data_IF_824661530389
#
_entry.id   IF_824661530389
#
_cell.length_a   1.000
_cell.length_b   1.000
_cell.length_c   1.000
_cell.angle_alpha   90.00
_cell.angle_beta   90.00
_cell.angle_gamma   90.00
#
_symmetry.space_group_name_H-M   'P 1'
#
loop_
_entity.id
_entity.type
_entity.pdbx_description
1 polymer ?
#
# COMPACT_ATOMS: atom_id res chain seq x y z
N UNK A 1 -45.17 102.74 19.85
CA UNK A 1 -45.21 102.62 21.14
C UNK A 1 -45.99 104.27 20.94
N UNK A 2 -47.17 104.80 21.83
CA UNK A 2 -47.06 106.43 21.71
C UNK A 2 -47.83 106.77 23.51
N UNK A 3 -47.84 107.56 24.26
CA UNK A 3 -48.05 108.16 25.61
C UNK A 3 -49.41 109.42 24.92
N UNK A 4 -50.48 108.72 25.41
CA UNK A 4 -51.83 110.22 25.19
C UNK A 4 -51.79 110.80 26.37
N UNK A 5 -52.00 109.74 27.74
CA UNK A 5 -51.67 110.41 28.88
C UNK A 5 -50.97 109.60 29.95
N UNK A 6 -51.24 110.28 31.01
CA UNK A 6 -50.21 110.00 32.38
C UNK A 6 -51.18 110.33 33.30
N UNK A 7 -51.32 108.92 34.12
CA UNK A 7 -52.00 109.77 35.28
C UNK A 7 -51.00 109.23 36.50
N UNK A 8 -50.69 110.35 36.82
CA UNK A 8 -50.47 110.40 38.32
C UNK A 8 -50.89 110.33 39.88
N UNK A 9 -51.86 109.15 39.87
CA UNK A 9 -52.85 108.98 40.42
C UNK A 9 -52.13 109.26 41.91
N UNK A 10 -51.11 108.54 42.37
CA UNK A 10 -50.28 108.27 44.29
C UNK A 10 -48.83 108.10 43.68
N UNK A 11 -48.36 108.98 43.35
CA UNK A 11 -47.03 108.40 42.87
C UNK A 11 -45.92 109.76 43.27
N UNK A 12 -44.75 109.77 43.91
CA UNK A 12 -43.72 110.78 44.23
C UNK A 12 -44.48 111.69 44.76
N UNK A 13 -44.75 112.86 44.57
CA UNK A 13 -45.08 114.14 44.81
C UNK A 13 -47.15 114.79 44.73
N UNK A 14 -47.10 113.31 43.53
CA UNK A 14 -48.45 114.00 43.13
C UNK A 14 -49.13 113.28 43.44
N UNK A 15 -50.63 113.93 43.70
CA UNK A 15 -51.76 113.11 44.21
C UNK A 15 -52.73 113.65 43.49
N UNK A 16 -53.59 112.59 42.35
CA UNK A 16 -54.64 112.79 41.43
C UNK A 16 -54.15 113.74 40.15
N UNK A 17 -53.44 113.59 39.76
CA UNK A 17 -52.49 114.58 38.72
C UNK A 17 -52.14 113.70 37.67
N UNK A 18 -52.70 114.32 36.13
CA UNK A 18 -52.59 113.63 34.85
C UNK A 18 -52.24 114.91 34.08
N UNK A 19 -51.06 114.53 33.17
CA UNK A 19 -50.79 115.03 32.06
C UNK A 19 -51.10 114.28 31.07
N UNK A 20 -51.82 115.40 29.88
CA UNK A 20 -52.20 114.80 28.49
C UNK A 20 -51.46 115.59 27.52
N UNK A 21 -51.47 114.68 26.64
CA UNK A 21 -50.15 114.90 25.60
C UNK A 21 -51.32 114.76 23.96
N UNK A 22 -52.96 114.52 24.51
CA UNK A 22 -53.93 114.75 23.59
C UNK A 22 -53.61 113.66 22.01
N UNK A 23 -54.38 113.76 21.35
CA UNK A 23 -54.54 112.91 20.27
C UNK A 23 -53.21 113.46 19.40
N UNK A 24 -52.51 111.70 18.25
CA UNK A 24 -51.76 111.81 17.30
C UNK A 24 -52.11 113.59 16.44
N UNK A 25 -51.21 114.52 16.35
CA UNK A 25 -51.51 115.31 15.17
C UNK A 25 -52.19 114.38 13.97
N UNK A 26 -52.81 115.20 13.00
CA UNK A 26 -53.26 114.57 11.40
C UNK A 26 -51.52 115.29 10.58
N UNK A 27 -51.20 115.89 10.64
CA UNK A 27 -49.95 116.50 10.25
C UNK A 27 -48.70 117.59 11.06
N UNK A 28 -47.56 117.33 11.05
CA UNK A 28 -46.76 118.04 11.56
C UNK A 28 -45.90 116.68 12.90
N UNK A 29 -44.64 117.29 13.42
CA UNK A 29 -44.50 116.54 14.32
C UNK A 29 -45.18 116.37 15.88
N UNK A 30 -44.79 115.36 16.28
CA UNK A 30 -45.45 115.05 17.55
C UNK A 30 -44.87 115.40 18.89
N UNK A 31 -44.44 116.22 19.06
CA UNK A 31 -43.56 116.98 19.76
C UNK A 31 -44.29 117.82 21.19
N UNK A 32 -43.99 117.47 22.24
CA UNK A 32 -44.45 117.47 23.80
C UNK A 32 -43.46 118.70 25.07
N UNK A 33 -43.40 119.77 25.06
CA UNK A 33 -42.69 120.32 26.20
C UNK A 33 -43.60 120.46 27.52
N UNK A 34 -43.19 119.27 28.14
CA UNK A 34 -43.19 119.19 29.97
C UNK A 34 -42.06 120.47 30.49
N UNK A 35 -42.56 121.95 30.83
CA UNK A 35 -42.30 122.66 31.33
C UNK A 35 -42.69 122.91 32.85
N UNK A 36 -41.30 123.38 33.89
CA UNK A 36 -41.72 123.93 35.29
C UNK A 36 -40.97 124.42 36.21
N UNK A 37 -40.99 124.93 36.99
CA UNK A 37 -40.33 125.28 38.21
C UNK A 37 -38.95 124.13 38.57
N UNK A 38 -37.73 124.41 38.81
CA UNK A 38 -37.13 123.38 39.85
C UNK A 38 -37.88 122.56 40.94
N UNK A 39 -37.61 121.87 41.64
CA UNK A 39 -39.07 120.67 41.85
C UNK A 39 -40.03 120.63 41.33
N UNK A 40 -41.00 121.45 40.49
CA UNK A 40 -41.90 120.92 40.39
C UNK A 40 -42.49 119.59 39.79
N UNK A 41 -41.16 118.58 39.70
CA UNK A 41 -42.07 117.13 39.62
C UNK A 41 -41.64 116.28 37.83
N UNK A 42 -40.96 117.32 37.25
CA UNK A 42 -40.35 116.39 35.62
C UNK A 42 -39.93 115.51 35.89
N UNK A 43 -38.74 115.39 36.53
CA UNK A 43 -38.01 114.59 36.97
C UNK A 43 -38.79 113.13 37.07
N UNK A 44 -39.92 113.07 38.18
CA UNK A 44 -40.68 112.35 39.00
C UNK A 44 -41.42 111.68 37.89
N UNK A 45 -41.87 112.67 36.86
CA UNK A 45 -43.40 112.60 35.72
C UNK A 45 -42.29 111.46 35.16
N UNK A 46 -40.72 111.75 34.78
CA UNK A 46 -40.39 111.07 33.72
C UNK A 46 -40.09 109.51 34.20
N UNK A 47 -39.74 109.60 35.59
CA UNK A 47 -39.71 107.94 36.48
C UNK A 47 -40.76 107.60 36.49
N UNK A 48 -42.01 107.97 36.63
CA UNK A 48 -43.10 107.44 36.89
C UNK A 48 -43.13 107.06 35.17
N UNK A 49 -43.48 107.42 33.64
CA UNK A 49 -43.59 106.77 32.56
C UNK A 49 -42.87 105.74 32.64
N UNK A 50 -41.64 105.70 32.85
CA UNK A 50 -40.78 104.15 33.31
C UNK A 50 -41.40 103.27 33.81
N UNK A 51 -41.95 103.64 35.35
CA UNK A 51 -42.46 102.79 36.22
C UNK A 51 -43.50 102.00 35.47
N UNK A 52 -44.35 102.68 34.53
CA UNK A 52 -45.94 102.50 33.84
C UNK A 52 -45.17 101.36 33.10
N UNK A 53 -44.11 101.92 32.06
CA UNK A 53 -43.73 100.89 31.46
C UNK A 53 -43.12 99.35 31.49
N UNK A 54 -42.06 99.62 32.95
CA UNK A 54 -41.43 98.52 33.26
C UNK A 54 -41.97 97.87 34.78
N UNK A 55 -42.84 98.58 35.30
CA UNK A 55 -42.86 97.67 36.80
C UNK A 55 -41.91 99.21 37.55
N UNK A 56 -42.87 99.53 38.75
CA UNK A 56 -42.34 99.94 39.88
C UNK A 56 -41.43 99.00 40.50
N UNK A 57 -39.88 100.16 40.89
CA UNK A 57 -39.16 99.34 40.96
C UNK A 57 -39.28 99.08 42.62
N UNK A 58 -38.69 97.65 42.83
CA UNK A 58 -38.86 97.21 44.13
C UNK A 58 -38.44 98.03 45.26
N UNK A 59 -36.97 98.52 45.04
CA UNK A 59 -36.68 100.02 46.11
C UNK A 59 -37.00 101.28 45.18
N UNK A 60 -38.55 101.94 45.28
CA UNK A 60 -38.52 103.14 44.53
C UNK A 60 -38.53 104.50 45.67
N UNK A 61 -37.70 105.30 45.22
CA UNK A 61 -37.05 106.54 46.30
C UNK A 61 -38.48 107.55 45.77
N UNK A 62 -39.34 106.64 45.54
CA UNK A 62 -40.83 108.47 44.92
C UNK A 62 -42.30 107.64 45.85
N UNK A 63 -41.80 106.92 47.21
CA UNK A 63 -42.52 106.70 48.00
C UNK A 63 -42.78 107.71 49.33
N UNK A 64 -42.46 109.15 48.47
CA UNK A 64 -42.09 109.84 50.18
C UNK A 64 -43.67 110.89 50.37
N UNK A 65 -44.23 110.88 49.89
CA UNK A 65 -45.85 111.48 50.14
C UNK A 65 -46.63 110.18 49.95
N UNK A 66 -46.20 108.92 49.88
CA UNK A 66 -47.47 108.27 49.51
C UNK A 66 -47.31 106.32 49.45
N UNK A 67 -47.27 105.51 50.96
CA UNK A 67 -46.91 104.28 51.22
C UNK A 67 -47.13 103.50 50.16
N UNK A 68 -45.69 102.30 50.00
CA UNK A 68 -45.80 101.78 48.65
C UNK A 68 -47.43 100.98 48.51
N UNK A 69 -47.82 100.39 49.29
CA UNK A 69 -49.21 99.52 49.13
C UNK A 69 -50.20 101.00 48.75
N UNK A 70 -50.19 101.74 48.59
CA UNK A 70 -51.08 103.34 48.30
C UNK A 70 -50.43 103.37 46.80
N UNK A 71 -49.28 102.87 46.01
CA UNK A 71 -48.89 103.88 44.80
C UNK A 71 -49.62 102.91 43.98
N UNK A 72 -49.68 104.23 42.89
CA UNK A 72 -50.44 103.86 41.84
C UNK A 72 -50.18 105.01 40.77
N UNK A 73 -49.91 104.30 39.46
CA UNK A 73 -49.63 105.15 38.42
C UNK A 73 -50.45 104.34 37.46
N UNK A 74 -50.46 105.33 36.02
CA UNK A 74 -51.51 105.16 35.28
C UNK A 74 -51.36 105.21 33.97
N UNK A 75 -52.01 105.56 32.48
CA UNK A 75 -52.00 105.92 31.31
C UNK A 75 -52.42 105.59 30.78
N UNK A 76 -52.34 106.26 29.33
CA UNK A 76 -53.29 105.98 28.29
C UNK A 76 -52.32 105.75 27.19
N UNK A 77 -51.96 104.10 26.88
CA UNK A 77 -50.76 104.17 25.96
C UNK A 77 -51.61 103.93 24.27
N UNK A 78 -51.04 104.36 23.26
CA UNK A 78 -51.14 104.27 22.07
C UNK A 78 -50.63 103.42 21.46
N UNK A 79 -50.90 102.27 20.09
CA UNK A 79 -50.56 100.88 19.95
C UNK A 79 -51.49 100.96 18.63
N UNK A 80 -50.13 101.42 17.19
CA UNK A 80 -51.35 100.87 15.65
C UNK A 80 -52.77 101.21 16.10
N UNK A 81 -52.58 102.40 16.93
CA UNK A 81 -54.09 103.18 16.67
C UNK A 81 -55.31 102.83 17.39
N UNK A 82 -54.60 101.89 18.34
CA UNK A 82 -55.69 101.33 19.16
C UNK A 82 -55.16 102.05 20.84
N UNK A 83 -56.33 102.04 21.59
CA UNK A 83 -55.73 102.92 22.90
C UNK A 83 -56.14 101.99 24.05
N UNK A 84 -54.84 101.93 24.96
CA UNK A 84 -54.98 100.84 26.23
C UNK A 84 -54.64 101.45 27.45
N UNK A 85 -55.65 101.89 28.16
CA UNK A 85 -55.70 102.67 29.05
C UNK A 85 -55.22 101.20 30.44
N UNK A 86 -54.14 101.85 31.15
CA UNK A 86 -53.71 100.85 32.05
C UNK A 86 -53.08 101.83 33.74
N UNK A 87 -53.65 100.80 34.54
CA UNK A 87 -53.01 101.41 35.69
C UNK A 87 -52.30 100.08 36.21
N UNK A 88 -50.92 100.36 37.15
CA UNK A 88 -50.01 100.26 37.60
C UNK A 88 -49.95 100.20 39.44
N UNK A 89 -50.16 99.56 39.62
CA UNK A 89 -49.38 99.47 41.63
C UNK A 89 -48.23 98.67 42.06
N UNK A 90 -47.87 99.21 43.15
CA UNK A 90 -46.35 99.05 43.53
C UNK A 90 -46.86 97.23 43.80
N UNK A 91 -46.58 95.91 43.62
CA UNK A 91 -46.64 94.50 43.84
C UNK A 91 -45.59 94.09 43.10
N UNK A 92 -44.92 92.69 43.61
CA UNK A 92 -44.06 91.86 43.15
C UNK A 92 -44.62 90.65 42.16
N UNK A 93 -46.22 91.02 42.52
CA UNK A 93 -47.09 90.13 41.05
C UNK A 93 -48.16 90.74 40.47
N UNK A 94 -48.71 90.50 39.35
CA UNK A 94 -50.05 91.06 38.69
C UNK A 94 -50.01 92.93 38.92
N UNK A 95 -49.09 93.51 38.33
CA UNK A 95 -49.07 95.03 39.20
C UNK A 95 -49.85 95.46 38.41
N UNK A 96 -49.72 95.49 36.92
CA UNK A 96 -50.67 95.74 35.87
C UNK A 96 -51.90 95.63 36.08
N UNK A 97 -52.98 96.69 35.67
CA UNK A 97 -54.27 96.18 35.41
C UNK A 97 -55.26 97.55 34.48
N UNK A 98 -56.17 96.83 34.20
CA UNK A 98 -57.00 97.56 33.02
C UNK A 98 -57.91 98.46 33.39
N UNK A 99 -58.22 99.12 32.70
CA UNK A 99 -59.49 100.43 32.33
C UNK A 99 -60.32 100.23 34.22
N UNK A 100 -61.18 98.76 33.92
CA UNK A 100 -61.75 97.84 35.10
C UNK A 100 -61.41 97.72 36.02
N UNK A 101 -60.12 97.51 36.10
CA UNK A 101 -59.12 97.25 37.66
C UNK A 101 -59.01 95.60 37.62
N UNK A 102 -59.11 95.21 36.70
CA UNK A 102 -58.80 93.81 36.43
C UNK A 102 -57.08 93.22 36.24
N UNK A 103 -56.62 92.02 36.26
CA UNK A 103 -55.06 92.34 36.06
C UNK A 103 -55.05 92.34 34.66
N UNK A 104 -53.92 92.82 34.33
CA UNK A 104 -53.35 92.54 32.83
C UNK A 104 -51.72 92.08 33.07
N UNK A 105 -51.80 91.16 31.92
CA UNK A 105 -50.34 90.21 32.15
C UNK A 105 -49.22 91.50 31.32
N UNK A 106 -48.02 91.66 31.55
CA UNK A 106 -47.16 92.33 31.44
C UNK A 106 -46.46 92.25 30.05
N UNK A 107 -46.85 90.97 29.30
CA UNK A 107 -46.62 90.90 27.91
C UNK A 107 -47.72 92.07 27.14
N UNK A 108 -48.37 92.51 27.89
CA UNK A 108 -49.54 93.13 27.06
C UNK A 108 -48.44 94.85 26.82
N UNK A 109 -47.74 95.11 27.76
CA UNK A 109 -46.65 96.42 27.54
C UNK A 109 -45.36 95.58 26.76
N UNK A 110 -44.99 95.07 27.35
CA UNK A 110 -43.46 94.28 26.66
C UNK A 110 -43.31 93.91 25.08
N UNK A 111 -44.57 93.24 24.69
CA UNK A 111 -44.50 92.93 23.50
C UNK A 111 -44.62 94.26 22.56
N UNK A 112 -44.57 94.89 22.81
CA UNK A 112 -44.37 96.33 22.04
C UNK A 112 -43.06 97.16 22.61
N UNK A 113 -42.35 96.60 23.04
CA UNK A 113 -40.80 97.01 23.67
C UNK A 113 -40.10 96.14 22.63
N UNK A 114 -40.05 95.43 21.94
CA UNK A 114 -39.42 94.63 21.11
C UNK A 114 -38.28 94.13 22.07
N UNK A 115 -38.65 93.42 23.73
CA UNK A 115 -37.42 93.10 24.75
C UNK A 115 -36.35 93.44 25.03
N UNK A 116 -36.80 95.47 25.11
CA UNK A 116 -35.82 96.15 25.52
C UNK A 116 -36.18 96.30 27.11
N UNK A 117 -34.90 96.06 28.02
CA UNK A 117 -35.38 95.99 29.56
C UNK A 117 -35.29 98.00 30.00
N UNK A 118 -35.67 98.08 31.07
CA UNK A 118 -35.39 99.10 31.48
C UNK A 118 -34.47 100.06 31.29
N UNK A 119 -33.22 99.50 31.63
CA UNK A 119 -31.87 100.41 31.66
C UNK A 119 -31.34 100.87 30.23
N UNK A 120 -31.94 99.78 28.80
CA UNK A 120 -31.03 99.52 27.65
C UNK A 120 -32.36 101.04 27.40
N UNK A 121 -33.96 100.98 27.62
CA UNK A 121 -35.05 101.93 26.80
C UNK A 121 -34.71 102.87 27.58
N UNK A 122 -33.81 103.49 28.93
CA UNK A 122 -33.63 104.85 29.00
C UNK A 122 -32.30 104.99 28.78
N UNK A 123 -31.42 104.32 28.45
CA UNK A 123 -30.09 104.55 27.81
C UNK A 123 -29.91 105.10 26.55
N UNK A 124 -31.53 104.62 25.39
CA UNK A 124 -31.24 105.09 24.20
C UNK A 124 -32.61 106.03 23.83
N UNK A 125 -33.85 105.76 24.84
CA UNK A 125 -34.81 106.90 24.15
C UNK A 125 -34.97 108.21 25.64
N UNK A 126 -34.07 107.76 26.65
CA UNK A 126 -33.95 109.01 27.45
C UNK A 126 -32.90 109.65 27.70
N UNK A 127 -32.43 110.99 27.83
CA UNK A 127 -31.86 111.88 27.87
C UNK A 127 -32.07 112.75 29.31
N UNK A 128 -31.30 112.21 30.41
CA UNK A 128 -31.15 113.22 31.64
C UNK A 128 -29.40 113.55 31.81
N UNK A 129 -29.22 113.89 32.55
CA UNK A 129 -27.99 115.08 33.35
C UNK A 129 -27.68 113.89 33.58
N UNK A 130 -27.65 113.22 34.56
CA UNK A 130 -26.73 111.92 35.31
C UNK A 130 -26.26 111.41 34.24
N UNK A 131 -27.03 110.67 33.54
CA UNK A 131 -26.86 109.75 32.07
C UNK A 131 -25.70 110.27 31.14
N UNK A 132 -25.84 111.83 30.79
CA UNK A 132 -24.98 112.55 29.85
C UNK A 132 -23.93 112.07 30.61
N UNK A 133 -23.63 112.90 32.01
CA UNK A 133 -22.07 112.81 32.90
C UNK A 133 -21.79 111.64 33.09
N UNK A 134 -22.86 110.58 32.90
CA UNK A 134 -21.42 108.80 33.43
C UNK A 134 -21.85 108.69 31.50
N UNK A 135 -22.24 108.63 30.47
CA UNK A 135 -21.87 108.59 29.57
C UNK A 135 -20.17 109.26 28.97
N UNK A 136 -19.99 110.60 29.46
CA UNK A 136 -19.15 111.27 29.11
C UNK A 136 -17.85 110.65 30.05
N UNK A 137 -18.31 109.75 31.18
CA UNK A 137 -17.09 109.50 32.00
C UNK A 137 -16.89 108.11 31.89
N UNK A 138 -17.28 107.30 31.20
CA UNK A 138 -17.38 105.69 30.37
C UNK A 138 -16.95 106.47 29.18
N UNK A 139 -16.85 107.27 28.51
CA UNK A 139 -15.73 108.18 27.44
C UNK A 139 -14.55 107.80 27.41
N UNK A 140 -14.15 108.92 28.77
CA UNK A 140 -13.05 109.22 29.46
C UNK A 140 -11.88 108.22 29.25
N UNK A 141 -12.91 106.87 30.00
CA UNK A 141 -12.25 105.73 31.07
C UNK A 141 -11.20 104.75 29.48
N UNK A 142 -12.42 104.62 28.46
CA UNK A 142 -12.10 103.60 27.33
C UNK A 142 -10.84 104.62 26.27
N UNK A 143 -9.33 104.71 26.93
CA UNK A 143 -8.43 105.07 26.26
C UNK A 143 -8.00 103.82 25.24
N UNK A 144 -9.22 104.07 23.63
CA UNK A 144 -8.18 103.50 22.60
C UNK A 144 -9.15 103.28 21.64
N UNK A 145 -10.28 102.44 22.34
CA UNK A 145 -11.38 101.48 21.56
C UNK A 145 -12.43 102.17 21.31
N UNK A 146 -12.67 103.63 21.58
CA UNK A 146 -13.78 104.02 21.62
C UNK A 146 -13.84 104.70 20.02
N UNK A 147 -13.21 105.09 19.12
CA UNK A 147 -13.02 105.39 17.91
C UNK A 147 -13.67 104.03 16.96
N UNK A 148 -13.56 102.96 17.38
CA UNK A 148 -14.21 101.73 16.86
C UNK A 148 -15.60 101.32 17.30
N UNK A 149 -15.79 101.50 18.60
CA UNK A 149 -17.22 101.43 19.03
C UNK A 149 -18.03 102.48 18.35
N UNK A 150 -17.84 104.00 18.55
CA UNK A 150 -18.95 104.44 17.82
C UNK A 150 -18.91 104.13 16.53
N UNK A 151 -18.01 104.13 15.61
CA UNK A 151 -17.67 103.43 14.07
C UNK A 151 -18.77 102.14 13.74
N UNK A 152 -18.55 101.24 14.73
CA UNK A 152 -18.77 100.06 14.63
C UNK A 152 -20.60 100.19 15.28
N UNK A 153 -20.99 100.53 15.88
CA UNK A 153 -22.26 100.63 15.95
C UNK A 153 -23.01 101.64 15.00
N UNK A 154 -22.32 102.60 14.34
CA UNK A 154 -23.11 103.52 13.01
C UNK A 154 -22.94 102.81 11.96
N UNK A 155 -21.87 101.55 11.73
CA UNK A 155 -22.19 100.69 10.71
C UNK A 155 -22.82 99.32 10.58
N UNK A 156 -23.54 98.98 11.97
CA UNK A 156 -23.69 97.49 12.53
C UNK A 156 -23.08 96.60 12.00
N UNK A 157 -21.64 96.62 12.88
CA UNK A 157 -20.84 95.94 12.59
C UNK A 157 -20.24 95.33 14.09
N UNK A 158 -21.16 95.67 14.79
CA UNK A 158 -21.02 94.53 16.22
C UNK A 158 -20.25 93.47 16.39
N UNK A 159 -20.75 92.53 15.30
CA UNK A 159 -20.30 90.94 15.21
C UNK A 159 -18.95 91.13 14.54
N UNK A 160 -18.17 91.81 13.67
CA UNK A 160 -17.02 91.84 13.37
C UNK A 160 -15.87 92.01 14.28
N UNK A 161 -15.92 92.74 15.35
CA UNK A 161 -14.69 92.61 16.05
C UNK A 161 -15.07 91.29 17.31
N UNK A 162 -15.98 90.87 17.42
CA UNK A 162 -15.95 89.29 18.46
C UNK A 162 -15.62 87.68 17.32
N UNK A 163 -15.83 88.07 15.94
CA UNK A 163 -15.30 87.70 15.06
C UNK A 163 -13.84 87.31 14.57
N UNK A 164 -13.13 88.75 14.84
CA UNK A 164 -11.73 88.95 14.98
C UNK A 164 -11.25 88.51 16.10
N UNK A 165 -11.88 88.63 17.12
CA UNK A 165 -11.20 87.93 18.56
C UNK A 165 -11.13 86.35 18.54
N UNK A 166 -12.23 85.74 17.98
CA UNK A 166 -12.28 84.55 17.60
C UNK A 166 -11.69 83.63 16.51
N UNK A 167 -11.23 84.92 15.93
CA UNK A 167 -10.21 84.14 14.71
C UNK A 167 -8.51 84.64 15.49
N UNK A 168 -8.63 85.42 16.54
CA UNK A 168 -6.98 85.69 16.89
C UNK A 168 -6.71 84.42 18.03
N UNK A 169 -7.80 84.16 18.84
CA UNK A 169 -7.58 83.08 19.50
C UNK A 169 -7.46 81.78 19.13
N UNK A 170 -7.67 81.43 17.77
CA UNK A 170 -8.20 80.16 16.98
C UNK A 170 -6.59 80.05 16.72
N UNK A 171 -6.00 80.78 15.95
CA UNK A 171 -4.60 81.58 15.24
C UNK A 171 -3.66 81.19 16.45
N UNK A 172 -4.23 81.97 17.52
CA UNK A 172 -3.22 81.51 18.82
C UNK A 172 -2.93 80.27 18.94
N UNK A 173 -4.22 79.48 19.16
CA UNK A 173 -4.22 78.00 19.71
C UNK A 173 -3.30 76.88 18.35
N UNK A 174 -3.49 77.95 17.08
CA UNK A 174 -3.10 76.78 16.08
C UNK A 174 -1.23 77.20 16.58
N UNK A 175 -0.86 78.86 16.50
CA UNK A 175 0.29 78.86 16.80
C UNK A 175 0.49 80.03 17.19
N UNK A 176 1.97 80.07 18.50
CA UNK A 176 2.01 81.24 18.91
C UNK A 176 4.08 81.09 18.54
N UNK A 177 4.49 82.19 19.09
CA UNK A 177 5.96 82.17 18.95
C UNK A 177 6.28 82.09 20.14
N UNK A 178 7.37 80.78 20.05
CA UNK A 178 7.68 80.42 21.56
C UNK A 178 6.66 79.42 22.62
N UNK A 179 5.36 79.07 21.77
CA UNK A 179 4.58 78.74 23.12
C UNK A 179 4.64 76.73 22.78
N UNK A 180 4.68 76.08 23.52
CA UNK A 180 4.98 74.74 23.59
C UNK A 180 3.81 73.84 23.74
N UNK A 181 2.43 74.44 23.73
CA UNK A 181 0.88 73.84 23.84
C UNK A 181 0.51 73.75 22.82
N UNK A 182 0.31 74.46 21.53
CA UNK A 182 -0.08 74.92 20.37
C UNK A 182 -0.51 73.50 19.60
N UNK A 183 -1.22 73.66 19.16
CA UNK A 183 -1.44 72.31 18.09
C UNK A 183 -0.48 71.96 16.96
N UNK A 184 0.06 73.38 16.76
CA UNK A 184 1.85 72.79 15.45
C UNK A 184 2.84 72.84 16.22
N UNK A 185 2.78 72.80 17.51
CA UNK A 185 3.75 72.53 18.45
C UNK A 185 3.97 71.03 19.20
N UNK A 186 2.89 70.64 19.28
CA UNK A 186 2.49 69.44 19.23
C UNK A 186 2.88 68.65 18.40
N UNK A 187 2.11 68.75 17.69
CA UNK A 187 2.51 67.84 16.75
C UNK A 187 3.94 68.00 15.42
N UNK A 188 4.76 69.05 15.80
CA UNK A 188 6.33 69.05 15.79
C UNK A 188 6.82 67.81 16.55
N UNK A 189 6.33 67.87 17.91
CA UNK A 189 7.01 67.44 18.44
C UNK A 189 6.65 65.69 18.76
N UNK A 190 5.17 65.12 18.31
CA UNK A 190 4.96 64.14 17.73
C UNK A 190 5.81 63.81 16.75
N UNK A 191 5.82 64.15 15.79
CA UNK A 191 6.89 64.19 14.32
C UNK A 191 7.88 63.76 14.80
N UNK A 192 8.76 64.50 15.41
CA UNK A 192 10.04 64.31 16.09
C UNK A 192 9.58 63.11 17.22
N UNK A 193 9.33 62.74 17.45
CA UNK A 193 8.81 61.30 18.04
C UNK A 193 8.99 60.05 17.32
N UNK A 194 7.89 60.28 16.38
CA UNK A 194 7.86 59.21 15.54
C UNK A 194 9.12 59.27 14.85
N UNK A 195 9.92 60.20 14.40
CA UNK A 195 11.11 59.99 13.43
C UNK A 195 12.16 59.35 14.49
N UNK A 196 11.98 59.60 15.22
CA UNK A 196 13.39 59.16 16.58
C UNK A 196 12.92 57.19 16.41
N UNK A 197 11.54 57.08 16.52
CA UNK A 197 10.96 55.40 16.63
C UNK A 197 11.50 54.89 15.42
N UNK A 198 11.09 55.88 13.99
CA UNK A 198 11.47 55.04 13.07
C UNK A 198 13.06 55.09 12.86
N UNK A 199 13.74 55.57 13.10
CA UNK A 199 15.27 55.71 13.18
C UNK A 199 15.76 54.54 14.16
N UNK A 200 15.07 54.48 15.11
CA UNK A 200 15.71 53.38 15.70
C UNK A 200 15.14 51.65 15.27
N UNK A 201 14.07 51.93 14.53
CA UNK A 201 13.70 50.42 13.73
C UNK A 201 14.71 50.09 12.86
N UNK A 202 14.60 50.77 11.84
CA UNK A 202 15.61 50.96 10.93
C UNK A 202 17.15 50.71 11.05
N UNK A 203 17.32 50.76 12.11
CA UNK A 203 19.07 50.57 12.53
C UNK A 203 18.84 49.19 13.16
N UNK A 204 17.76 48.93 13.49
CA UNK A 204 17.57 47.19 13.91
C UNK A 204 17.66 46.37 12.41
N UNK A 205 16.92 46.87 11.56
CA UNK A 205 17.00 46.52 10.00
C UNK A 205 18.65 46.10 9.43
N UNK A 206 19.39 47.18 9.06
CA UNK A 206 20.86 47.49 9.10
C UNK A 206 21.64 46.32 9.62
N UNK A 207 21.04 46.46 11.10
CA UNK A 207 22.34 45.58 11.77
C UNK A 207 21.35 44.04 11.65
N UNK A 208 20.56 43.82 11.40
CA UNK A 208 19.81 42.32 11.47
C UNK A 208 20.35 42.65 9.94
N UNK A 209 20.84 42.59 8.48
CA UNK A 209 21.20 42.52 7.35
C UNK A 209 22.38 42.19 7.62
N UNK A 210 23.01 43.17 8.41
CA UNK A 210 25.24 42.77 8.81
C UNK A 210 24.97 41.63 9.22
N UNK A 211 24.14 40.97 10.44
CA UNK A 211 24.76 39.71 11.39
C UNK A 211 23.85 39.03 10.25
N UNK A 212 22.88 38.76 9.23
CA UNK A 212 22.46 37.95 8.66
C UNK A 212 23.69 37.42 7.64
N UNK A 213 24.02 38.46 6.87
CA UNK A 213 25.57 38.55 6.37
C UNK A 213 26.58 38.02 6.82
N UNK A 214 26.89 38.38 7.67
CA UNK A 214 28.21 37.55 8.51
C UNK A 214 27.81 36.50 9.02
N UNK A 215 26.54 35.72 9.27
CA UNK A 215 25.99 34.01 9.77
C UNK A 215 26.08 33.21 8.31
N UNK A 216 26.09 34.26 7.32
CA UNK A 216 26.01 33.25 5.56
C UNK A 216 27.34 32.94 5.44
N UNK A 217 28.24 34.04 5.95
CA UNK A 217 29.67 34.18 5.59
C UNK A 217 30.12 32.99 6.26
N UNK A 218 29.94 32.70 7.73
CA UNK A 218 30.40 31.96 8.65
C UNK A 218 29.94 30.84 8.74
N UNK A 219 28.85 30.74 8.34
CA UNK A 219 28.29 28.96 7.20
C UNK A 219 29.32 28.67 6.54
N UNK A 220 29.29 29.58 5.17
CA UNK A 220 29.91 29.25 4.27
C UNK A 220 31.42 28.56 4.67
N UNK A 221 32.01 29.57 5.60
CA UNK A 221 33.41 29.30 5.83
C UNK A 221 33.65 27.82 6.79
N UNK A 222 32.22 27.57 7.88
CA UNK A 222 32.34 26.48 8.32
C UNK A 222 32.15 25.05 7.48
N UNK A 223 31.02 25.17 6.50
CA UNK A 223 30.88 24.48 5.34
C UNK A 223 31.78 23.97 4.69
N UNK A 224 32.62 24.92 4.05
CA UNK A 224 33.73 24.62 3.11
C UNK A 224 35.10 23.86 4.34
N UNK A 225 35.47 24.26 4.96
CA UNK A 225 36.13 24.19 6.42
C UNK A 225 36.04 22.65 6.46
N UNK A 226 34.77 22.08 6.67
CA UNK A 226 34.06 20.86 6.90
C UNK A 226 34.39 20.02 5.66
N UNK A 227 34.05 20.22 4.46
CA UNK A 227 34.42 19.19 3.35
C UNK A 227 36.12 19.25 3.08
N UNK A 228 36.55 20.06 3.64
CA UNK A 228 38.40 20.01 3.56
C UNK A 228 38.69 19.17 4.19
N UNK A 229 38.26 19.22 5.29
CA UNK A 229 39.05 18.20 6.75
C UNK A 229 37.96 16.82 5.88
N UNK A 230 36.89 16.45 5.93
CA UNK A 230 36.94 15.49 5.25
C UNK A 230 37.65 14.65 3.84
N UNK A 231 38.17 15.45 3.18
CA UNK A 231 38.77 15.20 1.72
C UNK A 231 40.03 14.95 2.50
N UNK A 232 40.90 15.44 3.11
CA UNK A 232 41.93 15.18 4.17
C UNK A 232 42.46 14.13 4.71
N UNK A 233 40.84 14.28 5.86
CA UNK A 233 40.62 12.56 6.74
C UNK A 233 40.74 11.65 6.26
N UNK A 234 40.01 11.57 4.61
CA UNK A 234 40.07 10.45 3.49
C UNK A 234 40.96 9.58 3.24
N UNK A 235 41.77 10.89 2.82
CA UNK A 235 43.42 10.90 2.44
C UNK A 235 44.42 10.47 3.34
N UNK A 236 44.23 10.80 4.76
CA UNK A 236 44.90 10.35 5.95
C UNK A 236 44.52 8.79 6.42
N UNK A 237 43.49 8.18 5.96
CA UNK A 237 43.06 6.98 6.45
C UNK A 237 43.65 5.75 5.11
N UNK A 238 43.76 7.14 3.60
CA UNK A 238 44.56 5.73 2.89
C UNK A 238 45.74 5.74 2.64
N UNK A 239 46.73 7.06 2.96
CA UNK A 239 47.94 7.14 3.44
C UNK A 239 48.18 5.66 4.72
N UNK A 240 47.35 5.80 5.72
CA UNK A 240 47.18 4.87 6.59
C UNK A 240 47.88 3.59 6.46
N UNK A 241 46.44 2.85 5.72
CA UNK A 241 46.68 1.74 5.10
C UNK A 241 47.31 1.48 4.01
N UNK A 242 48.44 2.02 2.97
CA UNK A 242 49.38 1.95 2.36
C UNK A 242 50.53 2.00 3.83
N UNK A 243 51.10 2.97 4.90
CA UNK A 243 51.74 2.28 5.64
C UNK A 243 51.91 0.90 6.04
N UNK A 244 50.19 0.88 6.62
CA UNK A 244 50.21 -0.40 7.30
C UNK A 244 50.78 -1.62 6.36
N UNK A 245 49.96 -1.49 5.13
CA UNK A 245 50.48 -2.49 3.91
C UNK A 245 52.03 -2.46 3.54
N UNK A 246 52.52 -1.41 3.66
CA UNK A 246 54.12 -1.34 2.96
C UNK A 246 55.05 -2.73 3.45
N UNK A 247 55.03 -2.63 4.74
CA UNK A 247 56.19 -3.79 5.40
C UNK A 247 55.16 -4.83 4.80
N UNK A 248 54.13 -5.28 5.17
CA UNK A 248 53.31 -6.73 4.56
C UNK A 248 54.19 -7.05 2.74
N UNK A 249 54.17 -5.85 1.90
CA UNK A 249 54.83 -6.10 0.80
C UNK A 249 56.43 -6.42 0.80
N UNK A 250 56.70 -5.34 1.66
CA UNK A 250 58.39 -6.48 1.96
C UNK A 250 58.28 -7.22 2.09
N UNK A 251 57.46 -8.06 2.87
CA UNK A 251 57.03 -9.67 3.97
C UNK A 251 57.21 -10.29 2.57
N UNK A 252 56.27 -9.97 1.62
CA UNK A 252 55.62 -10.78 0.56
C UNK A 252 56.46 -11.11 -0.90
N UNK A 253 57.48 -10.07 -0.88
CA UNK A 253 58.41 -9.74 -1.93
C UNK A 253 59.81 -10.67 -1.86
N UNK A 254 60.25 -10.61 -0.27
CA UNK A 254 60.86 -11.65 0.31
C UNK A 254 60.53 -12.89 0.16
N UNK A 255 59.59 -13.29 0.71
CA UNK A 255 59.14 -14.64 0.68
C UNK A 255 58.66 -15.01 -0.81
N UNK A 256 58.35 -14.64 -1.48
CA UNK A 256 58.46 -14.97 -3.02
C UNK A 256 59.92 -14.77 -3.55
N UNK A 257 60.43 -14.16 -3.49
CA UNK A 257 62.28 -14.31 -3.63
C UNK A 257 62.45 -15.84 -3.03
N UNK A 258 62.06 -15.98 -1.63
CA UNK A 258 62.61 -17.21 -1.33
C UNK A 258 62.21 -18.34 -2.11
N UNK A 259 60.81 -18.43 -2.37
CA UNK A 259 60.18 -19.21 -2.98
C UNK A 259 60.88 -19.53 -4.54
N UNK A 260 61.15 -18.56 -5.00
CA UNK A 260 61.25 -18.94 -6.25
C UNK A 260 62.59 -19.64 -6.06
N UNK A 261 64.28 -19.42 -4.96
CA UNK A 261 65.39 -20.13 -5.15
C UNK A 261 65.13 -21.65 -4.75
N UNK A 262 63.46 -22.26 -4.33
CA UNK A 262 63.22 -23.26 -4.45
C UNK A 262 63.37 -24.22 -5.53
N UNK A 263 63.55 -25.50 -5.62
CA UNK A 263 63.39 -26.04 -7.04
C UNK A 263 62.03 -26.36 -6.68
N UNK A 264 61.41 -26.26 -8.36
CA UNK A 264 60.01 -26.36 -9.06
C UNK A 264 59.83 -27.91 -8.73
N UNK A 265 59.02 -27.90 -7.36
CA UNK A 265 58.51 -28.98 -6.71
C UNK A 265 56.98 -29.05 -6.94
N UNK A 266 56.22 -30.52 -7.26
CA UNK A 266 54.96 -30.42 -7.13
C UNK A 266 54.28 -30.34 -6.45
N UNK A 267 53.49 -29.06 -5.98
CA UNK A 267 53.03 -29.10 -4.81
C UNK A 267 51.67 -30.15 -4.55
N UNK A 268 51.51 -30.57 -3.34
CA UNK A 268 50.61 -31.60 -2.86
C UNK A 268 49.04 -30.76 -3.24
N UNK A 269 48.10 -31.98 -3.94
CA UNK A 269 46.61 -31.15 -3.82
C UNK A 269 46.44 -30.74 -2.59
N UNK A 270 45.77 -29.33 -3.00
CA UNK A 270 44.78 -28.83 -2.03
C UNK A 270 43.95 -29.44 -1.08
N UNK A 271 43.32 -30.80 -1.67
CA UNK A 271 42.29 -31.23 -0.75
C UNK A 271 43.46 -32.24 -0.01
N UNK A 272 44.71 -32.54 -0.25
CA UNK A 272 45.16 -33.06 0.81
C UNK A 272 45.73 -32.72 2.60
N UNK A 273 45.12 -33.35 3.25
CA UNK A 273 44.82 -32.56 5.13
C UNK A 273 45.94 -33.53 5.60
N UNK A 274 46.84 -34.40 4.77
CA UNK A 274 48.03 -35.42 5.51
C UNK A 274 48.77 -34.60 6.34
N UNK A 275 49.63 -35.32 6.85
CA UNK A 275 50.71 -35.16 7.58
C UNK A 275 52.09 -35.51 6.85
N UNK A 276 53.04 -34.20 6.59
CA UNK A 276 54.22 -34.29 6.25
C UNK A 276 54.81 -35.04 6.35
N UNK A 277 55.08 -36.07 8.08
CA UNK A 277 55.86 -37.02 8.65
C UNK A 277 55.12 -38.29 8.13
N UNK A 278 53.72 -38.58 7.58
CA UNK A 278 53.15 -39.77 7.22
C UNK A 278 53.40 -39.68 5.83
N UNK A 279 53.87 -38.40 5.22
CA UNK A 279 54.37 -38.64 3.47
C UNK A 279 56.13 -39.18 3.75
N UNK A 280 56.35 -39.46 4.82
CA UNK A 280 57.62 -39.56 4.75
C UNK A 280 58.15 -41.14 5.09
N UNK A 281 57.01 -41.34 5.85
CA UNK A 281 57.01 -42.88 6.30
C UNK A 281 56.07 -43.46 4.85
N UNK A 282 55.31 -43.32 4.12
CA UNK A 282 54.83 -43.91 3.23
C UNK A 282 55.84 -43.86 2.33
N UNK A 283 56.37 -43.08 1.77
CA UNK A 283 57.65 -43.05 0.73
C UNK A 283 58.73 -43.58 1.34
N UNK A 284 58.97 -43.89 2.28
CA UNK A 284 60.25 -44.82 2.93
C UNK A 284 59.96 -46.78 3.01
N UNK A 285 58.56 -46.63 3.20
CA UNK A 285 57.85 -47.44 3.00
C UNK A 285 57.55 -48.27 1.61
N UNK A 286 57.33 -47.26 0.65
CA UNK A 286 57.29 -47.48 -0.77
C UNK A 286 58.71 -47.73 -1.65
N UNK A 287 59.83 -47.14 -1.27
CA UNK A 287 61.31 -47.58 -1.60
C UNK A 287 61.70 -48.72 -1.00
N UNK A 288 61.47 -48.91 0.15
CA UNK A 288 61.72 -50.30 0.29
C UNK A 288 61.06 -51.61 0.34
N UNK A 289 59.26 -51.66 -0.24
CA UNK A 289 58.71 -52.28 -1.17
C UNK A 289 59.13 -52.56 -2.72
N UNK A 290 59.70 -51.52 -3.35
CA UNK A 290 60.02 -51.55 -4.53
C UNK A 290 61.43 -51.95 -4.61
N UNK A 291 62.37 -51.51 -3.62
CA UNK A 291 63.85 -52.78 -3.54
C UNK A 291 63.57 -54.15 -3.24
N UNK A 292 62.45 -54.31 -2.50
CA UNK A 292 62.34 -55.58 -2.40
C UNK A 292 62.03 -56.55 -3.07
N UNK A 293 60.89 -56.45 -3.99
CA UNK A 293 60.22 -56.34 -5.34
C UNK A 293 61.76 -56.46 -6.44
N UNK A 294 62.84 -55.49 -6.09
CA UNK A 294 63.28 -55.83 -7.57
C UNK A 294 64.48 -57.04 -7.07
N UNK A 295 64.93 -56.65 -5.49
CA UNK A 295 65.87 -58.17 -5.00
C UNK A 295 65.10 -59.32 -5.46
N UNK A 296 63.91 -59.71 -5.33
CA UNK A 296 63.05 -60.32 -5.44
C UNK A 296 62.80 -61.22 -7.36
N UNK A 297 62.78 -59.76 -8.15
CA UNK A 297 63.04 -60.40 -9.38
C UNK A 297 64.58 -60.24 -9.86
N UNK A 298 65.73 -60.37 -8.97
CA UNK A 298 66.74 -60.28 -9.45
C UNK A 298 66.96 -62.01 -8.98
N UNK A 299 66.74 -62.41 -8.04
CA UNK A 299 66.84 -63.49 -7.29
C UNK A 299 65.96 -64.46 -8.60
N UNK A 300 64.43 -63.95 -8.87
CA UNK A 300 64.00 -65.23 -10.09
C UNK A 300 64.99 -65.31 -11.07
N UNK A 301 65.46 -64.16 -11.83
CA UNK A 301 66.17 -64.11 -12.92
C UNK A 301 67.30 -65.05 -12.81
N UNK A 302 68.01 -65.25 -11.80
CA UNK A 302 69.26 -65.65 -11.27
C UNK A 302 68.99 -67.11 -11.02
N UNK A 303 67.42 -67.48 -10.41
CA UNK A 303 66.97 -68.92 -10.48
C UNK A 303 66.89 -69.25 -11.85
N UNK A 304 66.50 -68.77 -12.76
CA UNK A 304 65.94 -69.19 -14.17
C UNK A 304 67.50 -69.48 -15.19
N UNK A 305 68.24 -68.13 -14.70
CA UNK A 305 69.49 -68.43 -15.71
C UNK A 305 70.78 -69.63 -14.83
N UNK A 306 69.84 -70.48 -13.86
CA UNK A 306 70.86 -71.66 -12.91
C UNK A 306 69.69 -73.07 -13.31
N UNK A 307 68.94 -72.65 -14.43
CA UNK A 307 68.51 -73.75 -14.82
C UNK A 307 69.41 -74.25 -15.86
N UNK A 308 69.74 -75.26 -15.55
CA UNK A 308 70.42 -75.76 -16.32
C UNK A 308 69.74 -76.74 -17.10
N UNK A 309 69.33 -76.83 -18.98
CA UNK A 309 68.39 -77.45 -19.58
C UNK A 309 69.17 -78.46 -20.03
N UNK A 310 69.12 -79.99 -19.63
CA UNK A 310 69.52 -81.23 -20.57
C UNK A 310 68.61 -81.11 -22.02
N UNK A 311 68.70 -80.50 -23.12
CA UNK A 311 68.41 -80.72 -24.44
C UNK A 311 68.03 -82.36 -24.91
N UNK A 312 68.97 -83.55 -24.28
CA UNK A 312 69.27 -84.85 -24.39
C UNK A 312 67.28 -85.17 -23.49
N UNK A 313 66.96 -85.01 -22.54
CA UNK A 313 66.05 -85.30 -21.61
C UNK A 313 64.73 -84.61 -22.23
N UNK A 314 64.97 -83.42 -22.09
CA UNK A 314 64.02 -82.64 -23.07
C UNK A 314 63.60 -82.84 -23.96
N UNK A 315 64.23 -83.47 -25.55
CA UNK A 315 63.73 -84.30 -26.67
C UNK A 315 62.93 -84.99 -26.34
N UNK A 316 63.31 -85.96 -25.32
CA UNK A 316 62.64 -87.47 -24.83
C UNK A 316 61.00 -86.93 -23.96
N UNK A 317 61.21 -85.46 -23.60
CA UNK A 317 60.21 -85.46 -22.30
C UNK A 317 58.66 -86.06 -22.59
N UNK A 318 58.29 -85.82 -24.15
CA UNK A 318 57.35 -85.95 -23.98
C UNK A 318 56.79 -87.61 -24.41
N UNK A 319 57.84 -88.89 -24.71
CA UNK A 319 58.32 -89.75 -24.70
C UNK A 319 58.20 -90.70 -23.21
N UNK A 320 58.88 -89.91 -22.66
CA UNK A 320 58.98 -90.63 -21.26
C UNK A 320 57.99 -89.96 -20.55
N UNK A 321 56.52 -89.05 -20.40
CA UNK A 321 55.18 -88.68 -20.27
C UNK A 321 54.23 -89.76 -21.08
N UNK A 322 54.51 -90.18 -22.19
CA UNK A 322 53.50 -91.23 -22.72
C UNK A 322 53.84 -92.85 -22.18
N UNK A 323 55.16 -92.81 -22.06
CA UNK A 323 55.50 -93.78 -21.16
C UNK A 323 54.94 -94.35 -19.98
N UNK A 324 54.50 -93.25 -19.17
CA UNK A 324 53.74 -93.26 -17.60
C UNK A 324 51.84 -93.74 -17.80
N UNK A 325 51.56 -93.13 -19.24
CA UNK A 325 50.40 -93.14 -19.56
C UNK A 325 50.30 -94.82 -20.02
N UNK A 326 50.89 -94.97 -20.54
CA UNK A 326 51.65 -96.28 -21.11
C UNK A 326 51.28 -97.50 -20.53
N UNK A 327 52.23 -97.28 -19.16
CA UNK A 327 52.22 -97.95 -17.79
C UNK A 327 50.47 -98.54 -17.30
N UNK A 328 49.77 -97.37 -17.17
CA UNK A 328 48.82 -97.13 -16.55
C UNK A 328 47.62 -98.70 -17.70
N UNK A 329 47.95 -97.94 -18.77
CA UNK A 329 47.40 -99.17 -19.89
C UNK A 329 47.29 -100.80 -19.65
N UNK A 330 49.05 -100.80 -19.22
CA UNK A 330 49.56 -101.91 -19.58
C UNK A 330 48.87 -102.58 -17.93
N UNK A 331 49.38 -102.08 -16.66
CA UNK A 331 48.80 -102.48 -15.62
C UNK A 331 46.91 -102.96 -15.50
N UNK A 332 46.45 -101.98 -16.20
CA UNK A 332 44.83 -101.88 -16.32
C UNK A 332 44.69 -104.09 -16.97
N UNK A 333 45.07 -103.70 -18.74
CA UNK A 333 45.03 -104.41 -19.29
C UNK A 333 45.56 -106.39 -18.84
N UNK A 334 46.48 -105.71 -18.17
CA UNK A 334 47.24 -107.27 -17.17
C UNK A 334 45.93 -107.96 -16.39
N UNK A 335 45.14 -106.69 -15.68
CA UNK A 335 44.08 -106.66 -14.52
C UNK A 335 42.84 -107.55 -15.06
N UNK A 336 42.55 -107.07 -16.69
CA UNK A 336 41.24 -107.43 -16.96
C UNK A 336 41.78 -108.69 -18.13
N UNK A 337 42.50 -108.82 -18.54
CA UNK A 337 43.02 -110.51 -19.17
C UNK A 337 42.31 -111.79 -18.48
N UNK A 338 42.87 -111.61 -17.39
CA UNK A 338 41.80 -113.23 -16.53
C UNK A 338 40.37 -112.97 -16.88
N UNK A 339 39.83 -111.87 -16.78
CA UNK A 339 38.22 -111.69 -16.70
C UNK A 339 37.92 -111.98 -18.24
N UNK A 340 38.90 -111.73 -19.15
CA UNK A 340 38.09 -111.76 -20.73
C UNK A 340 38.53 -113.11 -21.07
N UNK A 341 39.61 -113.59 -20.59
CA UNK A 341 39.78 -115.02 -20.66
C UNK A 341 38.78 -116.04 -20.04
N UNK A 342 38.01 -116.11 -18.91
CA UNK A 342 36.76 -116.45 -18.26
C UNK A 342 35.68 -116.31 -19.26
N UNK A 343 35.54 -114.83 -19.72
CA UNK A 343 34.59 -114.67 -20.93
C UNK A 343 34.40 -115.41 -22.17
N UNK A 344 35.64 -115.56 -22.31
CA UNK A 344 35.89 -116.33 -23.55
C UNK A 344 35.58 -117.96 -23.34
N UNK A 345 35.33 -118.57 -22.22
CA UNK A 345 35.31 -119.77 -21.81
C UNK A 345 33.82 -119.68 -21.50
N UNK A 346 33.34 -118.93 -20.63
CA UNK A 346 32.09 -119.36 -20.82
C UNK A 346 31.30 -119.39 -22.01
N UNK A 347 31.74 -118.29 -23.32
CA UNK A 347 31.06 -117.94 -24.62
C UNK A 347 30.88 -119.64 -25.30
N UNK A 348 32.82 -119.82 -24.93
CA UNK A 348 32.87 -121.35 -25.89
C UNK A 348 31.86 -122.76 -24.98
N UNK A 349 31.21 -122.54 -23.62
CA UNK A 349 30.12 -123.49 -23.09
C UNK A 349 29.13 -122.99 -23.72
N UNK A 350 28.75 -122.05 -23.68
CA UNK A 350 27.75 -121.68 -24.62
C UNK A 350 27.33 -122.00 -25.72
N UNK A 351 28.21 -122.28 -26.91
CA UNK A 351 28.48 -122.83 -28.03
C UNK A 351 28.32 -123.86 -28.17
N UNK A 352 29.27 -124.56 -27.24
CA UNK A 352 29.15 -125.94 -26.92
C UNK A 352 27.88 -126.66 -26.57
N UNK A 353 26.92 -126.00 -25.62
CA UNK A 353 25.79 -126.27 -25.16
C UNK A 353 24.83 -126.03 -26.90
N UNK A 354 24.77 -124.96 -27.23
CA UNK A 354 24.19 -125.09 -28.51
C UNK A 354 24.68 -125.99 -29.31
N UNK A 355 25.29 -126.35 -30.15
CA UNK A 355 26.46 -127.48 -30.39
C UNK A 355 25.55 -128.62 -30.08
N UNK A 356 25.33 -129.27 -28.74
CA UNK A 356 24.93 -130.13 -28.42
C UNK A 356 23.31 -130.47 -28.43
N UNK A 357 22.91 -129.38 -28.61
CA UNK A 357 21.66 -129.06 -28.94
C UNK A 357 21.63 -129.52 -30.17
N UNK A 358 22.05 -128.93 -31.09
CA UNK A 358 21.82 -129.40 -32.88
C UNK A 358 22.03 -131.05 -32.92
N UNK A 359 22.82 -131.23 -32.17
CA UNK A 359 23.26 -133.32 -31.95
C UNK A 359 24.55 -132.94 -32.87
N UNK A 360 25.47 -131.95 -33.14
CA UNK A 360 26.78 -131.72 -33.73
C UNK A 360 27.47 -131.47 -32.88
N UNK A 361 27.88 -132.04 -31.80
CA UNK A 361 28.84 -131.85 -30.56
C UNK A 361 30.65 -132.05 -30.77
N UNK A 362 30.61 -132.80 -31.75
CA UNK A 362 31.99 -132.94 -32.33
C UNK A 362 32.45 -131.80 -33.66
N UNK A 363 31.31 -131.03 -34.05
CA UNK A 363 31.93 -129.98 -35.05
C UNK A 363 33.08 -129.33 -34.53
N UNK A 364 33.97 -129.20 -35.31
CA UNK A 364 35.31 -128.05 -34.51
C UNK A 364 35.33 -126.38 -35.17
N UNK A 365 34.06 -126.01 -35.86
CA UNK A 365 34.11 -124.93 -36.73
C UNK A 365 32.45 -123.79 -36.64
N UNK A 366 31.84 -123.75 -35.59
CA UNK A 366 30.29 -123.59 -35.10
C UNK A 366 30.14 -122.30 -36.05
N UNK A 367 31.23 -121.56 -36.72
CA UNK A 367 30.72 -120.26 -37.08
C UNK A 367 30.41 -121.11 -39.01
N UNK A 368 30.19 -122.34 -39.06
CA UNK A 368 30.12 -122.36 -40.74
C UNK A 368 28.71 -122.88 -40.46
N UNK A 369 27.91 -122.97 -39.63
CA UNK A 369 26.70 -123.73 -39.03
C UNK A 369 25.64 -122.82 -39.38
N UNK A 370 26.67 -121.24 -38.71
CA UNK A 370 25.56 -120.09 -39.61
C UNK A 370 25.07 -119.83 -40.57
N UNK A 371 23.75 -119.82 -40.36
CA UNK A 371 22.88 -119.57 -41.74
C UNK A 371 23.05 -118.65 -41.79
N UNK A 372 23.26 -117.80 -43.59
CA UNK A 372 23.64 -117.05 -44.30
C UNK A 372 21.77 -116.19 -43.79
N UNK A 373 21.87 -114.65 -43.43
CA UNK A 373 21.03 -113.46 -42.99
C UNK A 373 20.05 -113.81 -43.97
N UNK A 374 19.97 -114.17 -45.28
CA UNK A 374 19.33 -114.14 -46.25
C UNK A 374 18.15 -115.50 -45.83
N UNK A 375 18.44 -116.55 -45.52
CA UNK A 375 18.19 -117.88 -45.30
C UNK A 375 17.34 -117.84 -43.75
N UNK A 376 17.67 -117.47 -42.99
CA UNK A 376 17.09 -117.12 -41.32
C UNK A 376 16.30 -116.14 -41.80
N UNK A 377 16.41 -115.26 -42.29
CA UNK A 377 15.29 -114.15 -43.09
C UNK A 377 13.79 -114.80 -43.64
N UNK A 378 14.19 -116.03 -44.71
CA UNK A 378 13.40 -116.73 -45.13
C UNK A 378 12.53 -117.40 -44.26
N UNK A 379 13.51 -118.63 -43.87
CA UNK A 379 12.99 -119.35 -42.60
C UNK A 379 12.17 -119.05 -42.03
N UNK A 380 12.32 -117.72 -40.62
CA UNK A 380 11.72 -116.82 -39.87
C UNK A 380 10.15 -116.49 -40.22
N UNK A 381 10.45 -116.18 -41.62
CA UNK A 381 8.88 -115.48 -42.61
C UNK A 381 7.97 -117.13 -42.89
N UNK A 382 9.05 -117.92 -43.49
CA UNK A 382 7.74 -119.29 -43.69
C UNK A 382 7.27 -119.93 -42.40
N UNK A 383 8.30 -119.69 -41.04
CA UNK A 383 7.65 -120.39 -39.63
C UNK A 383 6.49 -119.58 -38.96
N UNK A 384 6.77 -118.06 -39.43
CA UNK A 384 5.52 -117.43 -39.20
C UNK A 384 4.20 -117.24 -39.95
N UNK A 385 4.58 -117.44 -41.52
CA UNK A 385 3.32 -118.11 -42.49
C UNK A 385 2.45 -119.24 -41.99
N UNK A 386 3.34 -120.19 -41.52
CA UNK A 386 3.06 -121.61 -41.12
C UNK A 386 2.62 -121.54 -39.38
N UNK A 387 2.74 -120.28 -38.95
CA UNK A 387 1.69 -120.11 -37.38
C UNK A 387 0.88 -119.90 -37.89
N UNK A 388 0.71 -118.65 -38.83
CA UNK A 388 -0.21 -117.85 -39.49
C UNK A 388 -1.31 -119.26 -39.91
N UNK A 389 -0.59 -119.48 -41.02
CA UNK A 389 -1.92 -120.78 -41.42
C UNK A 389 -2.40 -121.08 -40.55
N UNK A 390 -1.65 -122.49 -39.30
CA UNK A 390 -2.12 -123.15 -38.34
C UNK A 390 -2.84 -122.28 -37.94
N UNK A 391 -2.74 -121.32 -37.79
CA UNK A 391 -4.20 -120.86 -36.85
C UNK A 391 -5.23 -120.60 -37.60
N UNK A 392 -5.40 -119.91 -38.72
CA UNK A 392 -6.28 -119.83 -39.63
C UNK A 392 -6.99 -121.26 -40.34
N UNK A 393 -6.21 -122.06 -40.03
CA UNK A 393 -6.92 -123.59 -40.21
C UNK A 393 -7.72 -124.18 -39.10
N UNK A 394 -6.89 -123.85 -37.86
CA UNK A 394 -7.82 -123.84 -36.43
C UNK A 394 -9.02 -123.45 -36.41
N UNK A 395 -9.21 -121.78 -36.38
CA UNK A 395 -10.20 -120.96 -36.81
C UNK A 395 -11.23 -121.89 -37.38
N UNK A 396 -10.93 -122.09 -38.65
CA UNK A 396 -11.85 -122.73 -39.92
C UNK A 396 -12.38 -123.67 -39.39
N UNK A 397 -11.89 -124.47 -38.76
CA UNK A 397 -12.24 -125.69 -38.19
C UNK A 397 -13.06 -125.36 -37.17
N UNK A 398 -13.03 -124.48 -36.23
CA UNK A 398 -13.70 -124.33 -34.55
C UNK A 398 -14.59 -123.57 -35.50
N UNK A 399 -14.86 -123.16 -36.61
CA UNK A 399 -16.41 -122.45 -37.26
C UNK A 399 -16.86 -123.07 -37.79
N UNK A 400 -16.49 -124.24 -38.68
CA UNK A 400 -17.08 -125.20 -39.33
C UNK A 400 -18.01 -126.50 -38.15
N UNK A 401 -17.55 -126.34 -37.34
CA UNK A 401 -17.66 -127.41 -36.02
C UNK A 401 -18.96 -126.51 -35.43
N UNK A 402 -18.83 -125.32 -35.72
CA UNK A 402 -19.94 -124.31 -34.12
C UNK A 402 -21.29 -124.20 -36.14
N UNK A 403 -20.36 -124.05 -37.17
CA UNK A 403 -21.69 -124.41 -38.05
C UNK A 403 -22.68 -125.54 -37.86
N UNK A 404 -22.10 -126.52 -37.85
CA UNK A 404 -22.53 -128.30 -37.75
C UNK A 404 -23.46 -128.65 -36.30
N UNK A 405 -22.97 -127.59 -35.66
CA UNK A 405 -23.77 -128.01 -34.30
C UNK A 405 -25.06 -127.02 -34.36
N UNK A 406 -24.69 -125.82 -35.07
CA UNK A 406 -25.83 -124.82 -35.81
C UNK A 406 -27.00 -125.66 -36.07
N UNK A 407 -26.51 -126.14 -37.44
CA UNK A 407 -27.29 -127.07 -38.37
C UNK A 407 -27.80 -128.36 -37.67
N UNK A 408 -27.11 -128.86 -36.70
CA UNK A 408 -28.04 -129.79 -35.80
C UNK A 408 -28.71 -129.43 -35.13
N UNK A 409 -28.31 -128.48 -34.57
CA UNK A 409 -29.56 -127.82 -33.22
C UNK A 409 -30.98 -127.11 -34.14
N UNK A 410 -30.66 -127.01 -35.38
CA UNK A 410 -31.70 -126.32 -36.29
C UNK A 410 -32.74 -127.44 -36.81
N UNK A 411 -32.14 -128.74 -36.99
CA UNK A 411 -32.77 -130.33 -37.10
C UNK A 411 -33.55 -130.91 -36.50
N UNK A 412 -32.96 -130.82 -35.17
CA UNK A 412 -33.48 -131.77 -33.87
C UNK A 412 -34.96 -130.89 -33.37
N UNK A 413 -35.05 -128.80 -34.07
CA UNK A 413 -35.94 -128.45 -33.52
C UNK A 413 -36.74 -128.74 -35.06
N UNK A 414 -36.79 -129.06 -35.61
CA UNK A 414 -37.54 -129.48 -37.29
C UNK A 414 -38.09 -130.65 -36.59
N UNK A 415 -37.59 -131.70 -36.06
CA UNK A 415 -38.26 -133.02 -35.99
C UNK A 415 -39.09 -133.31 -34.59
N UNK A 416 -39.14 -131.86 -33.93
CA UNK A 416 -40.39 -132.12 -33.11
C UNK A 416 -41.81 -131.63 -32.92
N UNK A 417 -42.21 -130.65 -33.97
CA UNK A 417 -43.68 -130.17 -34.50
C UNK A 417 -44.30 -130.88 -35.19
N UNK A 418 -45.55 -131.65 -35.12
CA UNK A 418 -46.86 -131.64 -35.31
C UNK A 418 -47.61 -130.84 -36.59
N UNK A 419 -47.87 -130.76 -37.38
CA UNK A 419 -48.64 -129.79 -38.39
C UNK A 419 -48.14 -128.53 -38.39
N UNK A 420 -46.76 -127.68 -39.37
CA UNK A 420 -46.97 -126.47 -39.22
C UNK A 420 -48.29 -125.64 -40.38
N UNK A 421 -49.17 -124.71 -39.84
CA UNK A 421 -50.02 -124.09 -39.91
C UNK A 421 -49.09 -122.68 -41.09
N UNK A 422 -49.92 -122.26 -42.46
CA UNK A 422 -49.52 -121.52 -43.33
C UNK A 422 -48.40 -120.63 -43.68
N UNK A 423 -48.50 -119.99 -41.97
CA UNK A 423 -47.35 -118.63 -41.87
C UNK A 423 -45.93 -119.09 -41.89
N UNK A 424 -45.62 -120.38 -41.23
CA UNK A 424 -44.37 -120.77 -41.42
C UNK A 424 -44.10 -121.48 -43.26
N UNK A 425 -44.44 -121.75 -43.73
CA UNK A 425 -44.66 -122.18 -45.65
C UNK A 425 -43.95 -120.53 -45.95
N UNK A 426 -44.60 -119.49 -45.91
CA UNK A 426 -43.93 -117.98 -46.22
C UNK A 426 -42.03 -118.00 -45.81
N UNK A 427 -42.22 -118.12 -44.39
CA UNK A 427 -40.74 -118.12 -43.52
C UNK A 427 -39.63 -119.19 -44.03
N UNK A 428 -40.30 -120.44 -44.85
CA UNK A 428 -39.36 -121.39 -45.10
C UNK A 428 -39.08 -121.66 -46.27
N UNK A 429 -39.72 -120.96 -47.29
CA UNK A 429 -39.73 -120.63 -48.97
C UNK A 429 -38.60 -119.24 -48.82
N UNK A 430 -38.50 -117.93 -47.10
CA UNK A 430 -37.66 -117.35 -47.50
C UNK A 430 -36.23 -117.77 -46.80
N UNK A 431 -36.30 -118.25 -45.81
CA UNK A 431 -34.97 -119.24 -45.75
C UNK A 431 -34.43 -120.43 -46.54
N UNK A 432 -34.83 -121.11 -47.51
CA UNK A 432 -35.06 -121.70 -48.86
C UNK A 432 -34.11 -120.76 -49.82
N UNK A 433 -34.69 -119.95 -50.51
CA UNK A 433 -34.18 -118.68 -51.30
C UNK A 433 -32.85 -118.44 -50.79
N UNK A 434 -32.53 -117.94 -49.67
CA UNK A 434 -31.28 -116.95 -48.98
C UNK A 434 -29.67 -118.49 -48.56
N UNK A 435 -30.62 -119.56 -48.27
CA UNK A 435 -29.26 -120.66 -48.55
C UNK A 435 -29.30 -121.13 -49.95
N UNK A 436 -30.33 -121.02 -51.12
CA UNK A 436 -29.51 -121.40 -52.51
C UNK A 436 -29.07 -120.17 -53.25
N UNK A 437 -29.29 -119.21 -52.35
CA UNK A 437 -28.32 -117.37 -53.06
C UNK A 437 -26.75 -118.36 -52.30
N UNK A 438 -26.83 -118.64 -51.18
CA UNK A 438 -25.13 -118.68 -50.69
C UNK A 438 -24.28 -119.50 -51.31
N UNK A 439 -23.15 -118.84 -51.96
CA UNK A 439 -21.77 -118.68 -52.50
C UNK A 439 -21.12 -119.87 -52.05
N UNK A 440 -21.66 -120.75 -51.34
CA UNK A 440 -20.58 -122.09 -50.53
C UNK A 440 -20.33 -123.08 -51.40
N UNK A 441 -21.22 -123.81 -52.35
CA UNK A 441 -21.17 -124.26 -53.05
C UNK A 441 -19.78 -124.11 -54.53
N UNK A 442 -20.15 -122.76 -54.48
CA UNK A 442 -19.47 -122.60 -55.56
C UNK A 442 -17.67 -122.42 -54.73
N UNK A 443 -17.61 -121.66 -53.61
CA UNK A 443 -16.74 -121.58 -53.12
C UNK A 443 -15.81 -122.46 -52.72
N UNK A 444 -16.49 -123.83 -51.93
CA UNK A 444 -15.77 -125.20 -51.91
C UNK A 444 -15.00 -125.67 -53.86
N UNK A 445 -16.02 -125.08 -54.58
CA UNK A 445 -15.60 -125.83 -55.61
C UNK A 445 -14.07 -124.84 -55.95
N UNK A 446 -14.09 -123.67 -55.42
CA UNK A 446 -13.07 -123.21 -56.32
C UNK A 446 -11.50 -123.56 -54.88
N UNK A 447 -12.01 -123.57 -53.71
CA UNK A 447 -10.76 -123.94 -52.49
C UNK A 447 -10.42 -125.22 -52.92
N UNK A 448 -11.48 -126.25 -53.61
CA UNK A 448 -10.88 -127.95 -54.17
C UNK A 448 -9.95 -127.54 -54.97
N UNK A 449 -10.44 -126.54 -56.26
CA UNK A 449 -9.38 -126.13 -57.08
C UNK A 449 -8.19 -125.82 -57.12
N UNK A 450 -8.17 -124.84 -55.80
CA UNK A 450 -6.99 -124.01 -55.26
C UNK A 450 -6.02 -125.09 -55.01
N UNK A 451 -7.05 -126.16 -54.10
CA UNK A 451 -6.12 -126.98 -53.35
C UNK A 451 -5.38 -127.71 -53.99
N UNK A 452 -6.12 -128.47 -55.16
CA UNK A 452 -5.48 -129.35 -56.22
C UNK A 452 -4.40 -128.65 -56.94
N UNK A 453 -4.46 -127.33 -57.47
CA UNK A 453 -3.27 -126.93 -57.81
C UNK A 453 -2.00 -126.72 -56.95
N UNK A 454 -2.33 -126.26 -55.45
CA UNK A 454 -1.35 -125.96 -54.61
C UNK A 454 -0.70 -127.39 -54.12
N UNK A 455 -1.67 -128.69 -54.20
CA UNK A 455 -0.94 -129.59 -54.15
C UNK A 455 -0.52 -130.53 -55.28
N UNK A 456 -0.83 -130.40 -56.37
CA UNK A 456 -0.26 -130.13 -57.61
C UNK A 456 1.66 -129.90 -57.69
N UNK A 457 1.14 -127.48 -57.54
CA UNK A 457 3.06 -127.49 -56.83
C UNK A 457 3.75 -128.02 -56.38
N UNK A 458 2.95 -128.25 -54.77
CA UNK A 458 4.04 -128.93 -53.52
C UNK A 458 4.57 -130.15 -54.20
N UNK A 459 3.45 -131.05 -54.83
CA UNK A 459 4.05 -132.37 -55.76
C UNK A 459 5.33 -132.18 -56.65
N UNK A 460 5.32 -131.24 -57.39
CA UNK A 460 6.32 -130.63 -58.37
C UNK A 460 7.26 -130.03 -57.44
N UNK A 461 7.36 -129.24 -56.45
CA UNK A 461 8.23 -129.01 -55.82
C UNK A 461 9.35 -129.78 -55.18
N UNK A 462 8.32 -131.11 -54.68
CA UNK A 462 8.80 -132.03 -53.78
C UNK A 462 9.70 -133.07 -54.70
N UNK A 463 9.46 -133.02 -55.92
CA UNK A 463 10.25 -133.57 -57.24
C UNK A 463 11.62 -132.82 -57.45
N UNK A 464 11.35 -131.88 -57.49
CA UNK A 464 12.60 -130.74 -57.43
C UNK A 464 13.53 -130.31 -56.68
N UNK A 465 13.28 -130.64 -55.13
CA UNK A 465 13.89 -131.32 -54.08
C UNK A 465 14.13 -132.74 -53.79
#
# INVERSE_FOLDING_TARGET
>A
MRLRRLDLTRYGKFTDKAIDFGEKPASGPDLHIVFGLNEAGKSTALSAYLDLLFGIEERSRYNFLHEYSSMRIGGLLEFEGQALAVSRTKSRSNSLHDADGRPLSEIAISAHLAGLSRDTYSSMFSLDDETLEAGGKAILESRGDLGKLLFTASAGLGHASDVLAALETEADGLHRRQAQTTEIALLKKRFAELKSRKEAIDTLASTFESLEAERVEAQDKYDRSLAERSVLSARLATIDRYVRAAPLLVEIKRKASRLAELPDMPSPKRTWSGNVAELIDQDARLRTSLQGNADEIDRAKGKIEAIAVDDAVLAISEQVRGLADRKARYLSAGMDLPTRKMEVQMLDQVVANCLAALGRSAEQDPSRLILPAVVVGTLRTMVEQRSGITTSLRMARDEAAAALDGLNAARGRVGEERAVPEPARARLIAAASEAKASSHAREIREARALEDERQTKLADAMRRL
#
